data_IF_104084413053
#
_entry.id   IF_104084413053
#
_cell.length_a   1.000
_cell.length_b   1.000
_cell.length_c   1.000
_cell.angle_alpha   90.00
_cell.angle_beta   90.00
_cell.angle_gamma   90.00
#
_symmetry.space_group_name_H-M   'P 1'
#
loop_
_entity.id
_entity.type
_entity.pdbx_description
1 polymer ?
#
# COMPACT_ATOMS: atom_id res chain seq x y z
N UNK A 1 -12.01 98.03 7.97
CA UNK A 1 -11.02 97.23 7.00
C UNK A 1 -11.08 95.63 7.63
N UNK A 2 -11.83 95.13 6.83
CA UNK A 2 -12.15 93.58 7.04
C UNK A 2 -11.52 92.90 5.87
N UNK A 3 -10.66 92.31 5.83
CA UNK A 3 -10.41 91.50 4.62
C UNK A 3 -10.92 90.31 4.85
N UNK A 4 -11.79 89.21 3.72
CA UNK A 4 -12.67 88.47 3.98
C UNK A 4 -11.35 87.28 4.25
N UNK A 5 -11.77 86.58 5.67
CA UNK A 5 -11.04 85.67 5.45
C UNK A 5 -11.65 83.99 4.44
N UNK A 6 -12.40 84.32 3.81
CA UNK A 6 -13.78 83.11 3.03
C UNK A 6 -12.71 82.79 1.91
N UNK A 7 -11.94 83.50 1.54
CA UNK A 7 -11.05 83.13 0.36
C UNK A 7 -9.83 82.23 0.26
N UNK A 8 -9.30 82.08 1.49
CA UNK A 8 -8.03 81.25 1.93
C UNK A 8 -8.69 79.69 2.11
N UNK A 9 -9.97 79.81 2.94
CA UNK A 9 -10.77 78.08 2.74
C UNK A 9 -10.71 77.46 2.11
N UNK A 10 -11.45 77.75 0.55
CA UNK A 10 -11.92 77.60 -0.41
C UNK A 10 -10.37 77.16 -1.27
N UNK A 11 -9.85 78.03 -1.36
CA UNK A 11 -8.46 77.71 -2.13
C UNK A 11 -8.08 76.08 -1.55
N UNK A 12 -7.90 76.03 0.05
CA UNK A 12 -7.12 74.72 0.44
C UNK A 12 -8.35 73.71 0.20
N UNK A 13 -9.09 74.23 0.23
CA UNK A 13 -10.66 72.25 -0.08
C UNK A 13 -10.36 72.31 -1.74
N UNK A 14 -10.19 73.65 -2.51
CA UNK A 14 -9.99 73.15 -3.91
C UNK A 14 -8.60 72.27 -3.82
N UNK A 15 -7.69 72.48 -3.50
CA UNK A 15 -6.82 72.13 -3.75
C UNK A 15 -6.62 70.73 -3.27
N UNK A 16 -7.04 70.18 -2.14
CA UNK A 16 -7.18 69.09 -1.16
C UNK A 16 -7.92 68.21 -2.15
N UNK A 17 -9.89 68.66 -2.48
CA UNK A 17 -10.21 68.03 -3.50
C UNK A 17 -9.38 67.90 -5.13
N UNK A 18 -8.77 68.85 -5.50
CA UNK A 18 -7.95 68.19 -6.66
C UNK A 18 -6.87 67.33 -6.60
N UNK A 19 -6.34 67.59 -5.22
CA UNK A 19 -5.27 66.03 -4.82
C UNK A 19 -5.64 64.36 -4.31
N UNK A 20 -7.67 64.86 -4.31
CA UNK A 20 -7.95 63.60 -3.95
C UNK A 20 -8.84 63.18 -5.48
N UNK A 21 -8.73 64.12 -6.46
CA UNK A 21 -9.44 64.14 -7.66
C UNK A 21 -8.14 63.12 -8.82
N UNK A 22 -6.89 62.84 -8.59
CA UNK A 22 -6.16 62.74 -9.07
C UNK A 22 -5.57 61.31 -8.66
N UNK A 23 -5.97 60.98 -7.55
CA UNK A 23 -6.00 59.76 -6.66
C UNK A 23 -6.90 58.38 -7.46
N UNK A 24 -8.71 58.96 -7.62
CA UNK A 24 -9.49 58.63 -7.68
C UNK A 24 -9.25 58.23 -9.69
N UNK A 25 -8.45 59.03 -10.23
CA UNK A 25 -8.43 58.41 -11.76
C UNK A 25 -7.48 57.53 -12.19
N UNK A 26 -7.24 56.74 -11.16
CA UNK A 26 -6.43 55.52 -11.89
C UNK A 26 -7.42 53.92 -11.56
N UNK A 27 -7.85 54.07 -11.42
CA UNK A 27 -9.19 53.43 -11.38
C UNK A 27 -9.86 52.55 -12.32
N UNK A 28 -9.73 53.41 -13.60
CA UNK A 28 -10.26 52.92 -14.44
C UNK A 28 -9.56 52.71 -16.02
N UNK A 29 -9.14 51.37 -15.92
CA UNK A 29 -9.39 50.73 -17.49
C UNK A 29 -7.68 49.89 -17.53
N UNK A 30 -7.72 48.74 -17.25
CA UNK A 30 -6.46 47.68 -17.51
C UNK A 30 -6.10 47.96 -15.97
N UNK A 31 -5.28 46.58 -15.96
CA UNK A 31 -5.82 45.58 -14.79
C UNK A 31 -4.60 45.87 -13.78
N UNK A 32 -4.43 46.58 -13.05
CA UNK A 32 -3.51 47.08 -12.02
C UNK A 32 -4.56 46.17 -10.74
N UNK A 33 -4.02 45.22 -10.08
CA UNK A 33 -4.53 44.78 -8.75
C UNK A 33 -4.23 45.65 -7.35
N UNK A 34 -5.27 45.77 -6.94
CA UNK A 34 -5.15 46.84 -5.33
C UNK A 34 -4.02 46.38 -4.84
N UNK A 35 -3.10 45.44 -4.97
CA UNK A 35 -1.95 45.27 -4.38
C UNK A 35 -0.52 45.30 -4.79
N UNK A 36 -0.73 46.46 -5.97
CA UNK A 36 0.33 47.11 -6.72
C UNK A 36 0.55 48.42 -5.72
N UNK A 37 2.12 48.33 -5.33
CA UNK A 37 2.34 50.14 -4.64
C UNK A 37 3.80 50.52 -5.11
N UNK A 38 3.54 52.05 -5.25
CA UNK A 38 4.89 52.59 -5.55
C UNK A 38 6.13 51.93 -4.61
N UNK A 39 7.14 52.11 -5.72
CA UNK A 39 8.47 51.19 -5.32
C UNK A 39 9.41 52.39 -4.33
N UNK A 40 9.03 53.87 -4.29
CA UNK A 40 9.65 54.50 -3.16
C UNK A 40 8.84 54.66 -1.52
N UNK A 41 7.85 53.72 -1.51
CA UNK A 41 7.19 53.70 0.27
C UNK A 41 7.74 52.29 0.36
N UNK A 42 8.99 51.55 -0.04
CA UNK A 42 8.92 50.21 0.71
C UNK A 42 9.17 48.78 0.16
N UNK A 43 9.66 48.30 0.05
CA UNK A 43 9.54 46.83 -0.30
C UNK A 43 8.18 46.11 -0.04
N UNK A 44 7.95 44.70 -0.40
CA UNK A 44 6.76 44.01 -0.47
C UNK A 44 7.42 43.82 1.36
N UNK A 45 6.41 44.00 2.26
CA UNK A 45 6.30 43.59 3.22
C UNK A 45 6.30 42.10 3.89
N UNK A 46 6.72 41.37 4.71
CA UNK A 46 6.97 40.37 5.41
C UNK A 46 5.51 39.34 4.84
N UNK A 47 6.19 37.81 4.34
CA UNK A 47 4.58 37.38 3.84
C UNK A 47 4.49 37.36 2.03
N UNK A 48 5.14 38.75 1.56
CA UNK A 48 4.41 39.16 -0.20
C UNK A 48 5.79 38.76 -1.00
N UNK A 49 5.99 38.26 -1.91
CA UNK A 49 6.65 38.32 -2.88
C UNK A 49 6.19 39.47 -3.60
N UNK A 50 7.37 40.40 -3.92
CA UNK A 50 7.49 41.03 -5.57
C UNK A 50 7.50 40.31 -7.23
N UNK A 51 6.35 40.07 -7.63
CA UNK A 51 5.91 39.28 -8.72
C UNK A 51 5.94 39.96 -10.44
N UNK A 52 6.22 41.17 -10.51
CA UNK A 52 5.56 41.87 -11.28
C UNK A 52 6.10 43.39 -10.94
N UNK A 53 7.11 44.33 -11.79
CA UNK A 53 7.74 45.43 -11.60
C UNK A 53 8.14 46.45 -12.70
N UNK A 54 7.68 47.46 -12.87
CA UNK A 54 7.50 48.10 -14.13
C UNK A 54 7.80 49.12 -13.69
N UNK A 55 9.05 49.92 -14.87
CA UNK A 55 9.67 51.54 -14.50
C UNK A 55 8.50 52.41 -15.15
N UNK A 56 7.70 52.05 -15.87
CA UNK A 56 6.57 52.77 -16.67
C UNK A 56 5.34 53.26 -16.22
N UNK A 57 4.29 54.04 -16.62
CA UNK A 57 2.95 54.14 -15.77
C UNK A 57 2.22 52.93 -16.63
N UNK A 58 2.74 52.28 -17.75
CA UNK A 58 1.61 51.87 -18.75
C UNK A 58 1.39 50.25 -17.90
N UNK A 59 2.21 49.92 -17.35
CA UNK A 59 2.20 47.93 -16.74
C UNK A 59 1.83 47.22 -17.47
N UNK A 60 0.82 46.34 -17.26
CA UNK A 60 0.38 45.00 -18.51
C UNK A 60 -0.49 45.81 -18.99
N UNK A 61 -0.62 47.02 -19.52
CA UNK A 61 -1.90 47.68 -20.33
C UNK A 61 -1.61 47.74 -21.88
N UNK A 62 -2.71 46.87 -22.54
CA UNK A 62 -2.34 46.70 -23.63
C UNK A 62 -2.49 47.93 -24.95
N UNK A 63 -3.34 49.13 -24.40
CA UNK A 63 -2.87 49.93 -24.91
C UNK A 63 -2.50 51.34 -24.01
N UNK A 64 -1.30 52.22 -24.57
CA UNK A 64 -0.97 53.35 -23.96
C UNK A 64 -1.62 54.39 -23.77
N UNK A 65 -3.18 54.24 -22.85
CA UNK A 65 -4.03 55.33 -22.89
C UNK A 65 -3.62 56.88 -21.90
N UNK A 66 -2.41 56.59 -21.48
CA UNK A 66 -2.21 57.68 -20.75
C UNK A 66 -0.54 58.77 -20.80
N UNK A 67 -0.58 59.93 -21.05
CA UNK A 67 0.71 60.66 -20.79
C UNK A 67 1.83 60.05 -20.31
N UNK A 68 2.70 61.82 -20.54
CA UNK A 68 3.65 61.24 -19.16
C UNK A 68 3.14 61.13 -18.10
N UNK A 69 4.17 60.49 -17.57
CA UNK A 69 3.73 60.03 -15.64
C UNK A 69 3.97 61.20 -15.11
N UNK A 70 3.37 61.84 -13.98
CA UNK A 70 3.66 62.41 -12.52
C UNK A 70 4.89 62.23 -12.63
N UNK A 71 5.91 62.66 -12.31
CA UNK A 71 6.83 62.37 -10.92
C UNK A 71 6.32 61.71 -9.90
N UNK A 72 7.40 60.48 -9.65
CA UNK A 72 7.05 59.44 -8.54
C UNK A 72 5.85 58.10 -8.94
N UNK A 73 5.38 58.51 -10.34
CA UNK A 73 4.29 57.36 -11.10
C UNK A 73 5.06 56.31 -11.51
N UNK A 74 5.79 56.43 -11.82
CA UNK A 74 6.83 55.66 -13.28
C UNK A 74 7.09 54.36 -12.33
N UNK A 75 7.57 53.98 -11.23
CA UNK A 75 8.11 52.86 -10.48
C UNK A 75 7.24 52.27 -9.26
N UNK A 76 6.72 50.94 -9.74
CA UNK A 76 5.68 50.33 -9.10
C UNK A 76 6.05 48.52 -9.01
N UNK A 77 5.56 47.83 -8.12
CA UNK A 77 6.08 46.59 -7.70
C UNK A 77 4.53 46.20 -7.25
N UNK A 78 4.29 44.89 -7.97
CA UNK A 78 3.12 43.80 -7.72
C UNK A 78 3.64 43.04 -6.72
N UNK A 79 2.80 42.61 -5.53
CA UNK A 79 3.08 42.42 -4.06
C UNK A 79 2.19 41.38 -3.87
N UNK A 80 2.44 39.44 -4.30
CA UNK A 80 1.39 38.61 -3.71
C UNK A 80 1.95 38.16 -2.89
N UNK A 81 0.92 37.18 -1.85
CA UNK A 81 1.47 36.71 -0.51
C UNK A 81 2.32 35.12 -1.51
N UNK A 82 3.26 35.07 -0.56
CA UNK A 82 4.27 33.95 -0.93
C UNK A 82 3.67 32.37 -0.12
N UNK A 83 2.81 32.63 0.79
CA UNK A 83 2.46 31.26 1.54
C UNK A 83 1.23 30.26 1.13
N UNK A 84 1.54 29.19 0.60
CA UNK A 84 0.71 28.27 0.14
C UNK A 84 -0.35 28.16 0.98
N UNK A 85 -1.76 27.87 1.29
CA UNK A 85 -2.98 27.74 2.06
C UNK A 85 -3.63 26.09 2.05
N UNK A 86 -3.64 25.44 2.98
CA UNK A 86 -4.24 23.93 2.69
C UNK A 86 -5.30 23.73 1.64
N UNK A 87 -5.24 23.02 0.55
CA UNK A 87 -6.23 22.69 -0.33
C UNK A 87 -6.35 21.28 -0.28
N UNK A 88 -7.96 21.13 -0.53
CA UNK A 88 -8.37 19.64 -1.30
C UNK A 88 -8.60 19.59 -2.75
N UNK A 89 -8.76 20.01 -3.43
CA UNK A 89 -9.01 20.82 -4.72
C UNK A 89 -7.69 20.62 -6.02
N UNK A 90 -6.52 20.83 -4.90
CA UNK A 90 -5.15 20.79 -6.01
C UNK A 90 -4.62 19.50 -7.32
N UNK A 91 -5.05 17.93 -6.05
CA UNK A 91 -5.07 16.62 -7.07
C UNK A 91 -5.66 17.14 -8.49
N UNK A 92 -6.99 17.61 -8.14
CA UNK A 92 -7.55 17.76 -9.74
C UNK A 92 -7.37 19.02 -10.84
N UNK A 93 -6.12 19.80 -10.61
CA UNK A 93 -5.32 20.52 -10.95
C UNK A 93 -4.68 19.88 -12.13
N UNK A 94 -4.77 20.05 -13.40
CA UNK A 94 -3.33 19.38 -14.38
C UNK A 94 -2.47 20.73 -14.35
N UNK A 95 -2.05 22.09 -14.24
CA UNK A 95 -1.02 22.28 -13.66
C UNK A 95 -0.15 22.44 -12.57
N UNK A 96 -0.77 21.54 -11.45
CA UNK A 96 0.13 21.35 -10.34
C UNK A 96 1.27 20.87 -10.55
N UNK A 97 2.12 21.48 -9.26
CA UNK A 97 3.39 20.95 -9.45
C UNK A 97 4.06 20.20 -7.89
N UNK A 98 4.74 19.52 -8.36
CA UNK A 98 5.01 18.19 -7.67
C UNK A 98 6.50 18.88 -6.53
N UNK A 99 6.10 19.32 -4.88
CA UNK A 99 6.84 19.86 -4.34
C UNK A 99 6.94 18.78 -2.64
N UNK A 100 8.24 18.15 -3.22
CA UNK A 100 8.77 16.78 -2.07
C UNK A 100 7.47 15.75 -2.54
N UNK A 101 6.66 15.90 -0.83
CA UNK A 101 5.70 15.06 -0.41
C UNK A 101 3.71 15.70 -0.95
N UNK A 102 3.87 16.85 -1.19
CA UNK A 102 2.99 17.56 -1.01
C UNK A 102 2.83 17.94 -2.85
N UNK A 103 1.69 18.78 -3.01
CA UNK A 103 1.08 18.90 -4.72
C UNK A 103 1.17 20.58 -3.96
N UNK A 104 1.57 21.61 -5.43
CA UNK A 104 1.18 22.98 -4.89
C UNK A 104 0.25 23.61 -6.42
N UNK A 105 -0.58 24.14 -6.72
CA UNK A 105 -1.42 24.95 -7.76
C UNK A 105 -2.01 26.10 -7.17
N UNK A 106 -2.66 26.85 -8.02
CA UNK A 106 -3.10 27.49 -7.95
C UNK A 106 -4.81 27.42 -7.60
N UNK A 107 -5.44 28.41 -6.91
CA UNK A 107 -6.58 28.07 -6.59
C UNK A 107 -7.54 27.77 -7.98
N UNK A 108 -7.32 28.73 -8.83
CA UNK A 108 -8.22 28.97 -10.18
C UNK A 108 -7.38 27.59 -11.03
N UNK A 109 -6.68 26.90 -10.44
CA UNK A 109 -5.52 25.88 -11.79
C UNK A 109 -4.63 26.50 -12.60
N UNK A 110 -4.36 27.90 -12.68
CA UNK A 110 -3.32 28.78 -13.46
C UNK A 110 -1.71 27.61 -12.99
N UNK A 111 -0.99 28.18 -13.59
CA UNK A 111 0.44 27.48 -13.32
C UNK A 111 0.86 27.95 -12.33
N UNK A 112 1.73 27.83 -10.97
CA UNK A 112 1.84 27.66 -10.09
C UNK A 112 3.63 29.00 -10.31
N UNK A 113 3.63 29.76 -9.83
CA UNK A 113 5.44 30.12 -9.44
C UNK A 113 6.19 29.53 -8.24
N UNK A 114 6.79 28.81 -8.28
CA UNK A 114 7.36 28.56 -7.15
C UNK A 114 9.07 29.20 -6.62
N UNK A 115 9.26 29.79 -5.78
CA UNK A 115 10.07 30.66 -5.39
C UNK A 115 11.82 30.05 -4.83
N UNK A 116 11.38 29.17 -3.71
CA UNK A 116 11.66 27.77 -3.14
C UNK A 116 10.54 26.55 -2.72
N UNK A 117 11.30 25.78 -3.20
CA UNK A 117 10.86 24.29 -3.27
C UNK A 117 11.04 23.55 -1.96
N UNK A 118 11.80 24.58 -0.84
CA UNK A 118 11.72 23.82 0.46
C UNK A 118 10.83 24.40 1.48
N UNK A 119 10.90 26.10 1.21
CA UNK A 119 10.08 26.85 2.26
C UNK A 119 8.39 27.17 1.91
N UNK A 120 8.29 26.18 0.77
CA UNK A 120 6.78 25.97 0.40
C UNK A 120 6.14 27.64 -0.05
N UNK A 121 7.31 28.42 -0.65
CA UNK A 121 6.78 29.65 -1.24
C UNK A 121 6.76 29.82 -2.65
N UNK A 122 5.46 30.42 -3.11
CA UNK A 122 5.45 30.74 -4.44
C UNK A 122 4.44 31.51 -4.26
N UNK A 123 4.09 32.20 -6.02
CA UNK A 123 2.74 32.63 -5.93
C UNK A 123 2.20 32.19 -7.21
N UNK A 124 0.55 32.44 -7.45
CA UNK A 124 0.08 32.27 -8.89
C UNK A 124 -0.02 33.71 -9.82
N UNK A 125 0.47 34.08 -11.09
CA UNK A 125 0.49 35.09 -11.75
C UNK A 125 -0.90 35.62 -11.90
N UNK A 126 -1.97 34.98 -11.73
CA UNK A 126 -3.10 35.38 -11.71
C UNK A 126 -3.47 35.79 -10.06
N UNK A 127 -4.54 36.34 -9.95
CA UNK A 127 -5.11 36.92 -8.30
C UNK A 127 -5.20 36.02 -7.99
N UNK A 128 -5.17 34.60 -7.84
CA UNK A 128 -5.40 33.27 -7.11
C UNK A 128 -4.52 33.06 -6.22
N UNK A 129 -4.81 32.60 -4.92
CA UNK A 129 -3.86 32.53 -3.96
C UNK A 129 -3.41 30.99 -4.18
N UNK A 130 -1.87 30.80 -3.58
CA UNK A 130 -1.68 29.22 -3.83
C UNK A 130 -2.17 28.76 -3.01
N UNK A 131 -2.15 27.45 -3.51
CA UNK A 131 -2.75 26.52 -2.44
C UNK A 131 -1.70 25.46 -2.32
N UNK A 132 -1.53 23.66 -1.63
CA UNK A 132 -0.54 22.97 -1.49
C UNK A 132 -1.90 21.94 -0.76
N UNK A 133 -2.12 20.67 -1.39
CA UNK A 133 -2.37 19.54 -0.71
C UNK A 133 -1.21 18.32 -0.53
N UNK A 134 -1.15 17.83 0.78
CA UNK A 134 -0.71 16.81 1.22
C UNK A 134 -0.74 15.40 0.09
N UNK A 135 0.24 14.79 -0.59
CA UNK A 135 -0.31 13.03 -1.34
C UNK A 135 -0.27 12.62 -0.80
N UNK A 136 -1.04 11.71 -1.11
CA UNK A 136 -1.78 10.53 -0.37
C UNK A 136 -0.32 9.48 -0.18
N UNK A 137 -0.79 9.04 1.39
CA UNK A 137 0.46 7.82 1.84
C UNK A 137 0.34 6.73 0.84
N UNK A 138 1.58 6.22 0.50
CA UNK A 138 1.98 5.21 -0.15
C UNK A 138 2.55 4.20 0.70
N UNK A 139 1.90 3.19 1.24
CA UNK A 139 2.22 1.86 1.83
C UNK A 139 2.62 0.43 1.25
N UNK A 140 4.20 0.38 1.28
CA UNK A 140 4.12 -1.00 0.75
C UNK A 140 4.01 -2.43 1.80
N UNK A 141 3.47 -3.13 1.20
CA UNK A 141 3.02 -4.43 2.58
C UNK A 141 2.79 -5.81 1.64
N UNK A 142 3.62 -6.68 2.34
CA UNK A 142 4.25 -8.05 1.48
C UNK A 142 2.64 -8.62 1.99
N UNK A 143 1.73 -9.26 0.86
CA UNK A 143 0.67 -10.22 1.22
C UNK A 143 1.10 -11.65 0.31
N UNK A 144 0.59 -12.60 1.72
CA UNK A 144 1.22 -14.08 1.07
C UNK A 144 -0.08 -14.97 1.08
N UNK A 145 -0.44 -15.82 -0.25
CA UNK A 145 -1.74 -16.52 -0.27
C UNK A 145 -1.61 -17.47 0.58
N UNK A 146 -2.75 -18.22 0.28
CA UNK A 146 -2.59 -19.94 1.52
C UNK A 146 -1.45 -20.51 0.50
N UNK A 147 -0.95 -21.45 1.61
CA UNK A 147 -0.93 -22.79 1.01
C UNK A 147 -1.17 -23.12 0.41
N UNK A 148 0.00 -23.79 -0.57
CA UNK A 148 -0.79 -25.26 -1.14
C UNK A 148 -1.01 -26.54 -0.41
N UNK A 149 -1.63 -27.31 -1.45
CA UNK A 149 -1.46 -28.90 -0.66
C UNK A 149 0.19 -29.31 -0.73
N UNK A 150 0.39 -29.83 0.29
CA UNK A 150 1.38 -30.71 0.96
C UNK A 150 2.29 -31.70 -0.23
N UNK A 151 2.80 -31.74 -0.77
CA UNK A 151 3.34 -32.25 -2.28
C UNK A 151 4.68 -32.93 -1.72
N UNK A 152 4.66 -34.24 -2.07
CA UNK A 152 5.81 -35.34 -1.99
C UNK A 152 5.57 -36.14 -0.88
N UNK A 153 6.83 -36.85 -0.77
CA UNK A 153 6.90 -38.19 0.25
C UNK A 153 7.43 -37.77 1.80
N UNK A 154 6.72 -38.15 2.40
CA UNK A 154 6.69 -37.81 4.14
C UNK A 154 7.78 -36.60 4.47
N UNK A 155 9.15 -36.85 4.83
CA UNK A 155 10.12 -36.42 5.16
C UNK A 155 10.72 -35.52 3.84
N UNK A 156 10.16 -35.67 2.87
CA UNK A 156 10.75 -34.58 1.93
C UNK A 156 9.28 -33.42 0.77
N UNK A 157 8.29 -34.10 1.64
CA UNK A 157 7.11 -33.17 1.60
C UNK A 157 7.48 -31.43 1.72
N UNK A 158 6.98 -31.32 0.98
CA UNK A 158 6.96 -29.20 0.96
C UNK A 158 5.63 -28.96 0.45
N UNK A 159 5.31 -27.57 0.91
CA UNK A 159 4.60 -26.66 0.02
C UNK A 159 4.79 -25.46 -0.34
N UNK A 160 4.46 -24.81 -1.36
CA UNK A 160 4.86 -23.33 -2.09
C UNK A 160 3.38 -22.42 -1.79
N UNK A 161 3.54 -21.57 -1.61
CA UNK A 161 2.30 -19.99 -1.94
C UNK A 161 3.18 -18.59 -2.15
N UNK A 162 2.03 -18.31 -2.86
CA UNK A 162 2.26 -16.68 -3.83
C UNK A 162 2.48 -15.97 -3.15
N UNK A 163 3.54 -15.03 -3.19
CA UNK A 163 3.58 -13.80 -1.76
C UNK A 163 4.16 -12.99 -3.21
N UNK A 164 3.04 -11.69 -3.05
CA UNK A 164 3.29 -10.54 -3.61
C UNK A 164 3.36 -9.27 -2.64
N UNK A 165 4.20 -7.72 -3.25
CA UNK A 165 4.32 -6.84 -3.31
C UNK A 165 3.31 -5.98 -3.20
N UNK A 166 2.30 -5.38 -2.14
CA UNK A 166 1.26 -4.57 -2.76
C UNK A 166 1.47 -3.24 -2.05
N UNK A 167 1.39 -2.43 -3.14
CA UNK A 167 0.67 -0.73 -2.86
C UNK A 167 -1.00 -0.74 -2.37
N UNK A 168 -0.29 0.13 -1.26
CA UNK A 168 -1.51 0.31 -0.77
C UNK A 168 -1.50 2.38 -0.93
N UNK A 169 -2.28 3.15 -1.39
CA UNK A 169 -2.74 4.33 -1.15
C UNK A 169 -3.98 4.43 -0.22
N UNK A 170 -3.52 5.80 0.42
CA UNK A 170 -4.52 6.25 1.64
C UNK A 170 -5.18 7.04 1.00
N UNK A 171 -6.77 6.76 0.90
CA UNK A 171 -7.92 7.47 0.73
C UNK A 171 -7.90 6.76 -1.32
N UNK A 172 -7.35 6.18 -1.57
CA UNK A 172 -7.60 5.30 -2.74
C UNK A 172 -8.71 4.54 -2.50
N UNK A 173 -9.76 4.39 -3.69
CA UNK A 173 -10.79 3.79 -3.59
C UNK A 173 -11.29 2.46 -4.70
N UNK A 174 -9.85 2.27 -4.61
CA UNK A 174 -9.41 0.79 -5.65
C UNK A 174 -8.81 -0.10 -4.83
N UNK A 175 -8.37 -1.58 -5.22
CA UNK A 175 -7.80 -2.33 -4.87
C UNK A 175 -6.37 -1.72 -4.67
N UNK A 176 -5.62 -2.39 -3.73
CA UNK A 176 -4.32 -2.49 -3.83
C UNK A 176 -3.28 -3.07 -5.05
N UNK A 177 -2.68 -2.31 -5.57
CA UNK A 177 -1.96 -2.63 -6.75
C UNK A 177 -0.46 -3.47 -6.49
N UNK A 178 -0.25 -4.60 -7.21
CA UNK A 178 0.75 -5.54 -7.47
C UNK A 178 1.51 -4.28 -7.87
N UNK A 179 2.84 -4.61 -6.57
CA UNK A 179 4.24 -3.77 -7.06
C UNK A 179 5.51 -4.96 -7.75
N UNK A 180 6.79 -4.50 -8.06
CA UNK A 180 7.77 -4.70 -7.83
C UNK A 180 8.22 -5.51 -6.13
N UNK A 181 8.65 -6.43 -6.12
CA UNK A 181 9.25 -7.02 -5.39
C UNK A 181 10.45 -5.92 -4.68
N UNK A 182 10.83 -4.77 -4.56
CA UNK A 182 11.78 -4.28 -4.66
C UNK A 182 11.97 -3.10 -3.84
N UNK A 183 10.39 -2.81 -3.50
CA UNK A 183 9.58 -1.61 -3.59
C UNK A 183 9.47 -2.37 -1.63
N UNK A 184 8.96 -3.30 -1.44
CA UNK A 184 8.82 -4.02 0.12
C UNK A 184 10.49 -4.20 -0.02
N UNK A 185 9.86 -4.38 1.64
CA UNK A 185 11.92 -4.44 2.53
C UNK A 185 11.67 -5.93 2.58
N UNK A 186 12.61 -6.39 1.94
CA UNK A 186 13.17 -7.84 2.00
C UNK A 186 13.14 -8.53 3.40
N UNK A 187 13.63 -7.72 4.37
CA UNK A 187 13.79 -8.55 5.66
C UNK A 187 12.29 -8.75 6.44
N UNK A 188 11.77 -8.74 5.85
CA UNK A 188 10.21 -9.36 5.95
C UNK A 188 9.26 -9.79 4.89
N UNK A 189 10.15 -10.55 3.97
CA UNK A 189 9.37 -11.19 2.99
C UNK A 189 9.19 -12.25 3.52
N UNK A 190 7.59 -12.79 3.72
CA UNK A 190 7.24 -13.99 3.53
C UNK A 190 7.60 -15.19 2.64
N UNK A 191 8.30 -16.60 3.51
CA UNK A 191 8.67 -17.79 2.55
C UNK A 191 7.41 -18.09 1.69
N UNK A 192 8.19 -18.19 0.75
CA UNK A 192 7.25 -18.94 -0.55
C UNK A 192 7.04 -20.51 -0.51
N UNK A 193 8.25 -21.08 0.20
CA UNK A 193 7.99 -22.61 0.09
C UNK A 193 8.54 -22.91 1.35
N UNK A 194 7.82 -24.19 2.03
CA UNK A 194 8.20 -24.54 3.31
C UNK A 194 7.90 -26.09 3.87
N UNK A 195 8.61 -27.12 4.60
CA UNK A 195 8.48 -28.62 4.67
C UNK A 195 7.37 -28.63 5.26
N UNK A 196 6.23 -29.54 4.77
CA UNK A 196 5.04 -30.03 5.36
C UNK A 196 4.95 -31.29 5.80
N UNK A 197 4.12 -31.90 6.32
CA UNK A 197 3.63 -33.61 6.55
C UNK A 197 2.40 -33.95 6.09
N UNK A 198 2.90 -34.33 5.34
CA UNK A 198 1.55 -35.04 4.50
C UNK A 198 0.45 -35.84 5.50
N UNK A 199 -0.50 -35.79 5.51
CA UNK A 199 -1.63 -36.87 6.45
C UNK A 199 -1.70 -37.85 5.80
N UNK A 200 -1.20 -38.24 5.48
CA UNK A 200 -1.40 -40.03 4.89
C UNK A 200 0.42 -40.64 5.63
N UNK A 201 1.49 -39.79 5.92
CA UNK A 201 2.48 -40.07 6.97
C UNK A 201 1.95 -39.60 8.36
N UNK A 202 1.22 -38.88 8.92
CA UNK A 202 0.41 -39.22 10.03
C UNK A 202 0.37 -40.61 10.42
N UNK A 203 -0.91 -41.35 9.29
CA UNK A 203 -1.93 -41.84 9.82
C UNK A 203 -0.57 -43.61 10.16
N UNK A 204 0.19 -43.38 9.76
CA UNK A 204 1.44 -44.31 8.85
C UNK A 204 2.00 -44.80 10.72
N UNK A 205 2.36 -43.43 11.06
CA UNK A 205 3.01 -44.06 12.58
C UNK A 205 1.97 -44.19 13.46
N UNK A 206 0.71 -44.33 13.41
CA UNK A 206 -0.38 -45.01 14.31
C UNK A 206 -0.32 -46.64 13.76
N UNK A 207 0.07 -47.08 12.36
CA UNK A 207 0.06 -48.09 11.90
C UNK A 207 1.31 -49.39 12.36
N UNK A 208 1.12 -48.97 14.17
CA UNK A 208 2.41 -49.96 14.93
C UNK A 208 1.95 -51.25 14.29
N UNK A 209 2.08 -51.92 13.70
CA UNK A 209 1.75 -53.45 13.04
C UNK A 209 1.48 -54.43 14.71
N UNK A 210 0.19 -54.09 15.19
CA UNK A 210 0.52 -55.09 16.55
C UNK A 210 0.03 -56.78 15.55
N UNK A 211 1.73 -57.23 15.71
CA UNK A 211 1.63 -58.56 15.14
C UNK A 211 0.83 -59.50 16.33
N UNK A 212 0.55 -60.29 15.94
CA UNK A 212 -0.34 -61.02 16.59
C UNK A 212 0.05 -61.31 17.91
N UNK A 213 -0.92 -61.15 18.99
CA UNK A 213 -0.36 -61.58 20.66
C UNK A 213 0.43 -62.93 20.98
N UNK A 214 1.52 -62.57 21.74
CA UNK A 214 1.82 -63.94 21.82
C UNK A 214 1.41 -65.70 22.13
N UNK A 215 0.26 -64.92 23.28
CA UNK A 215 -0.88 -65.73 23.55
C UNK A 215 -1.22 -66.83 22.18
N UNK A 216 -1.75 -65.89 21.11
CA UNK A 216 -2.39 -66.83 19.82
C UNK A 216 -0.88 -67.23 19.18
N UNK A 217 -0.20 -67.08 19.48
CA UNK A 217 0.79 -68.28 18.89
C UNK A 217 1.41 -69.03 19.71
N UNK A 218 1.22 -68.69 21.18
CA UNK A 218 1.01 -69.98 22.07
C UNK A 218 0.17 -70.88 21.56
N UNK A 219 -1.14 -70.18 21.52
CA UNK A 219 -2.66 -71.45 21.31
C UNK A 219 -2.09 -71.87 19.83
N UNK A 220 -1.92 -71.36 18.94
CA UNK A 220 -1.34 -71.91 17.35
C UNK A 220 -0.65 -73.53 17.73
N UNK A 221 0.63 -73.06 18.27
CA UNK A 221 1.44 -73.86 18.87
C UNK A 221 0.83 -75.59 19.39
N UNK A 222 0.24 -74.83 20.61
CA UNK A 222 -0.73 -75.75 21.65
C UNK A 222 -1.58 -76.93 20.47
N UNK A 223 -2.30 -75.88 19.71
CA UNK A 223 -3.42 -76.90 18.81
C UNK A 223 -2.58 -77.89 17.45
N UNK A 224 -1.89 -77.54 17.04
CA UNK A 224 -0.97 -78.26 16.17
C UNK A 224 -0.40 -79.58 17.62
N UNK A 225 0.26 -79.22 18.52
CA UNK A 225 0.84 -80.89 19.21
C UNK A 225 -0.04 -81.55 19.60
N UNK A 226 -1.54 -80.67 19.51
CA UNK A 226 -2.51 -81.75 20.38
C UNK A 226 -3.13 -82.45 19.03
N UNK A 227 -2.77 -81.82 18.01
CA UNK A 227 -3.89 -83.04 16.42
C UNK A 227 -2.55 -83.52 16.30
N UNK A 228 -1.36 -83.54 16.02
CA UNK A 228 -0.27 -84.07 15.81
C UNK A 228 -0.16 -85.47 17.08
N UNK A 229 0.11 -85.14 17.72
CA UNK A 229 -0.55 -86.14 19.22
C UNK A 229 -1.70 -86.97 19.07
N UNK A 230 -2.44 -86.45 18.71
CA UNK A 230 -3.93 -87.26 18.80
C UNK A 230 -3.58 -88.44 17.68
N UNK A 231 -3.29 -87.78 16.49
CA UNK A 231 -3.54 -88.94 15.26
C UNK A 231 -2.16 -89.86 15.38
N UNK A 232 -0.66 -89.38 16.21
CA UNK A 232 0.08 -90.47 16.66
C UNK A 232 -0.67 -91.71 17.63
N UNK A 233 -1.52 -91.01 18.44
CA UNK A 233 -1.97 -91.77 19.61
C UNK A 233 -2.64 -92.50 19.16
N UNK A 234 -4.17 -92.20 18.31
CA UNK A 234 -4.62 -92.83 17.59
C UNK A 234 -4.25 -94.04 16.55
N UNK A 235 -3.28 -93.58 15.81
CA UNK A 235 -2.54 -94.87 14.94
C UNK A 235 -1.76 -95.97 16.01
N UNK A 236 -1.55 -95.56 17.06
CA UNK A 236 -0.98 -96.30 18.09
C UNK A 236 -1.90 -97.76 18.50
N UNK A 237 -3.46 -96.98 18.84
CA UNK A 237 -3.55 -97.85 19.88
C UNK A 237 -4.88 -98.40 18.66
N UNK A 238 -4.58 -98.28 17.08
CA UNK A 238 -5.09 -98.86 16.05
C UNK A 238 -4.10 -100.15 16.01
N UNK A 239 -2.58 -99.52 15.90
CA UNK A 239 -1.23 -100.86 15.52
C UNK A 239 -1.89 -101.65 16.85
N UNK A 240 -1.79 -101.04 18.28
CA UNK A 240 -2.13 -102.33 19.46
C UNK A 240 -3.16 -103.32 19.14
N UNK A 241 -4.62 -102.77 18.69
CA UNK A 241 -5.38 -103.39 18.57
C UNK A 241 -5.13 -104.62 17.74
N UNK A 242 -4.50 -104.24 16.12
CA UNK A 242 -4.00 -105.22 15.08
C UNK A 242 -2.95 -106.58 16.31
N UNK A 243 -1.80 -106.08 16.81
CA UNK A 243 -1.04 -107.21 17.04
C UNK A 243 -1.65 -108.44 18.31
N UNK A 244 -2.73 -107.99 19.19
CA UNK A 244 -3.47 -108.71 20.31
C UNK A 244 -4.39 -109.31 19.37
N UNK A 245 -4.77 -109.31 18.08
CA UNK A 245 -5.90 -110.04 17.36
C UNK A 245 -5.25 -110.63 16.24
N UNK A 246 -3.95 -110.92 16.31
CA UNK A 246 -2.76 -111.23 15.47
C UNK A 246 -2.12 -112.56 15.97
N UNK A 247 -2.70 -112.86 17.60
CA UNK A 247 -2.45 -114.32 17.77
C UNK A 247 -3.81 -115.44 18.03
N UNK A 248 -3.68 -116.38 17.25
CA UNK A 248 -4.35 -118.00 17.83
C UNK A 248 -5.45 -118.11 17.02
N UNK A 249 -5.25 -118.31 15.84
CA UNK A 249 -6.51 -119.34 15.55
C UNK A 249 -5.79 -120.77 14.05
N UNK A 250 -5.20 -121.37 15.14
CA UNK A 250 -4.55 -122.73 14.22
C UNK A 250 -5.41 -123.52 13.41
N UNK A 251 -5.01 -123.44 12.13
CA UNK A 251 -6.08 -124.22 11.41
C UNK A 251 -5.70 -126.05 11.67
N UNK A 252 -6.59 -126.52 12.26
CA UNK A 252 -6.14 -127.83 11.87
C UNK A 252 -6.88 -128.64 10.79
N UNK A 253 -6.07 -128.57 9.64
CA UNK A 253 -6.90 -129.97 8.71
C UNK A 253 -6.72 -130.95 8.60
N UNK A 254 -7.85 -131.50 8.96
CA UNK A 254 -7.87 -133.51 9.23
C UNK A 254 -7.21 -134.42 7.91
N UNK A 255 -6.67 -135.05 7.64
CA UNK A 255 -6.55 -135.49 6.61
C UNK A 255 -7.22 -136.78 6.48
N UNK A 256 -8.17 -137.17 5.81
CA UNK A 256 -8.85 -138.57 5.50
C UNK A 256 -7.77 -139.51 5.18
N UNK A 257 -7.79 -140.52 6.11
CA UNK A 257 -7.36 -142.56 5.84
C UNK A 257 -8.04 -143.24 5.92
N UNK A 258 -8.60 -143.85 4.68
CA UNK A 258 -8.92 -145.42 5.43
C UNK A 258 -10.32 -145.92 6.35
#
# INVERSE_FOLDING_TARGET
MATPRASQAMVTLISLLGFAALFQQASAGCFWDTRCQNLWMGGCGDGFVPVETSSDCQGLCSSPQYGACPLFFSRFQCCREDKARLSKTCSRCPSRKDVGNEWVCCSDCSEPAITDGKSKTGYCQTDAYLTFQPKPREVFKWTAREWTTCTGRCKKASRSREVRCLLYVENALYSPTVVADDKCSASNKPPTKERCTPQSCMDANHQKRHGLPIWAIVLISLTCVAAVGGLAFAGFIIYRRRSDNGNHGFVYVMLDSY
#
